data_IF_987377536571
#
_entry.id   IF_987377536571
#
_cell.length_a   1.000
_cell.length_b   1.000
_cell.length_c   1.000
_cell.angle_alpha   90.00
_cell.angle_beta   90.00
_cell.angle_gamma   90.00
#
_symmetry.space_group_name_H-M   'P 1'
#
loop_
_entity.id
_entity.type
_entity.pdbx_description
1 polymer ?
#
# COMPACT_ATOMS: atom_id res chain seq x y z
N UNK A 1 -12.31 8.58 -5.29
CA UNK A 1 -11.70 7.26 -5.59
C UNK A 1 -10.17 8.25 -5.55
N UNK A 2 -9.36 6.83 -4.52
CA UNK A 2 -7.93 7.10 -4.54
C UNK A 2 -7.32 5.93 -5.18
N UNK A 3 -5.97 6.56 -4.84
CA UNK A 3 -4.90 5.81 -6.22
C UNK A 3 -4.31 5.02 -5.04
N UNK A 4 -4.20 3.65 -4.97
CA UNK A 4 -2.87 2.63 -4.23
C UNK A 4 -1.61 3.32 -4.35
N UNK A 5 -1.49 2.86 -5.77
CA UNK A 5 0.41 3.76 -6.30
C UNK A 5 0.61 5.01 -5.56
N UNK A 6 -0.13 6.00 -5.09
CA UNK A 6 0.01 7.16 -4.77
C UNK A 6 0.56 7.18 -2.96
N UNK A 7 -0.50 6.17 -2.48
CA UNK A 7 0.04 5.77 -1.53
C UNK A 7 1.87 4.79 -1.06
N UNK A 8 1.25 4.15 -2.33
CA UNK A 8 3.29 3.89 -2.22
C UNK A 8 4.34 4.74 -2.69
N UNK A 9 4.25 5.12 -3.49
CA UNK A 9 4.98 6.43 -4.07
C UNK A 9 5.16 7.47 -2.64
N UNK A 10 4.57 8.00 -1.41
CA UNK A 10 4.40 8.25 -0.64
C UNK A 10 4.94 7.71 0.41
N UNK A 11 5.05 6.41 0.76
CA UNK A 11 6.17 5.67 1.86
C UNK A 11 7.12 5.57 0.95
N UNK A 12 7.74 5.32 -0.25
CA UNK A 12 8.95 5.47 -1.08
C UNK A 12 9.87 6.65 -0.78
N UNK A 13 8.95 7.76 -0.79
CA UNK A 13 9.45 9.16 -0.83
C UNK A 13 9.73 9.86 0.75
N UNK A 14 9.08 8.99 2.15
CA UNK A 14 9.29 9.53 3.31
C UNK A 14 10.24 9.24 3.90
N UNK A 15 10.99 9.60 4.92
CA UNK A 15 11.97 9.00 6.04
C UNK A 15 11.23 8.96 7.51
N UNK A 16 9.79 9.96 7.37
CA UNK A 16 8.75 9.68 8.54
C UNK A 16 8.65 7.97 8.64
N UNK A 17 8.92 7.39 10.15
CA UNK A 17 8.50 5.90 10.74
C UNK A 17 6.83 6.22 10.88
N UNK A 18 6.48 7.15 11.92
CA UNK A 18 4.77 6.98 11.86
C UNK A 18 4.36 7.71 10.55
N UNK A 19 4.76 8.40 9.38
CA UNK A 19 3.70 8.45 7.94
C UNK A 19 3.73 7.04 7.39
N UNK A 20 4.85 6.41 6.98
CA UNK A 20 5.18 5.16 6.44
C UNK A 20 4.60 4.32 6.94
N UNK A 21 4.58 4.58 8.91
CA UNK A 21 3.49 2.99 8.88
C UNK A 21 1.76 3.30 9.08
N UNK A 22 1.62 4.94 8.77
CA UNK A 22 0.60 5.16 8.62
C UNK A 22 -0.24 5.13 7.43
N UNK A 23 0.54 5.20 6.14
CA UNK A 23 0.31 4.77 5.02
C UNK A 23 0.25 3.53 4.81
N UNK A 24 1.04 2.19 5.01
CA UNK A 24 0.91 0.77 5.22
C UNK A 24 -0.22 0.29 5.73
N UNK A 25 -0.81 1.06 6.83
CA UNK A 25 -2.19 0.65 6.99
C UNK A 25 -3.07 0.95 6.42
N UNK A 26 -3.55 1.91 5.97
CA UNK A 26 -4.12 2.17 4.62
C UNK A 26 -4.17 1.67 3.80
N UNK A 27 -3.02 1.69 2.89
CA UNK A 27 -2.73 0.08 2.26
C UNK A 27 -3.37 -1.17 1.99
N UNK A 28 -2.92 -1.22 3.02
CA UNK A 28 -3.53 -2.95 3.85
C UNK A 28 -4.73 -2.92 4.11
N UNK A 29 -5.56 -1.87 4.38
CA UNK A 29 -6.87 -1.65 4.32
C UNK A 29 -7.68 -1.40 3.28
N UNK A 30 -6.83 -1.19 2.05
CA UNK A 30 -8.03 -1.31 0.80
C UNK A 30 -7.68 -1.80 0.11
N UNK A 31 -7.64 -3.18 0.53
CA UNK A 31 -7.27 -4.37 -0.44
C UNK A 31 -8.69 -5.44 -0.66
N UNK A 32 -9.95 -5.04 -0.08
CA UNK A 32 -11.07 -5.86 -0.07
C UNK A 32 -10.98 -7.01 0.27
N UNK A 33 -10.02 -7.49 1.50
CA UNK A 33 -9.66 -9.32 1.80
C UNK A 33 -8.79 -9.81 0.59
N UNK A 34 -8.91 -9.04 -0.68
CA UNK A 34 -7.86 -9.96 -1.74
C UNK A 34 -7.02 -10.12 -1.80
N UNK A 35 -6.19 -9.62 -0.57
CA UNK A 35 -4.71 -9.46 -0.89
C UNK A 35 -3.97 -8.76 -2.02
N UNK A 36 -4.41 -8.03 -2.72
CA UNK A 36 -4.12 -7.15 -4.35
C UNK A 36 -4.56 -6.26 -4.26
N UNK A 37 -3.65 -5.27 -4.98
CA UNK A 37 -3.49 -3.48 -5.27
C UNK A 37 -4.42 -3.79 -5.99
N UNK A 38 -5.80 -2.95 -5.88
CA UNK A 38 -6.48 -2.51 -7.00
C UNK A 38 -5.73 -0.78 -7.69
N UNK A 39 -7.05 -0.43 -9.07
CA UNK A 39 -6.33 0.50 -9.34
C UNK A 39 -6.69 1.61 -8.69
N UNK A 40 -7.73 1.51 -8.36
CA UNK A 40 -8.64 2.46 -7.64
C UNK A 40 -9.75 2.18 -6.66
N UNK A 41 -9.30 2.79 -5.22
CA UNK A 41 -10.38 2.21 -4.39
C UNK A 41 -11.13 3.66 -3.82
N UNK A 42 -12.83 3.27 -3.71
CA UNK A 42 -14.12 3.83 -3.17
C UNK A 42 -13.65 4.58 -1.79
N UNK A 43 -13.02 5.79 -1.26
CA UNK A 43 -12.73 6.00 0.11
C UNK A 43 -14.05 6.15 1.04
N UNK A 44 -15.45 5.52 0.43
CA UNK A 44 -16.38 5.76 1.49
C UNK A 44 -17.14 4.48 1.64
N UNK A 45 -16.91 3.42 0.46
CA UNK A 45 -17.07 2.23 0.14
C UNK A 45 -16.20 1.17 -0.40
N UNK A 46 -15.24 -0.07 0.41
CA UNK A 46 -14.52 -0.83 0.33
C UNK A 46 -14.85 -1.80 -0.62
N UNK A 47 -16.19 -1.91 -1.07
CA UNK A 47 -16.52 -3.11 -2.22
C UNK A 47 -16.79 -2.50 -3.83
N UNK A 48 -16.36 -0.98 -3.58
CA UNK A 48 -16.22 -0.86 -4.93
C UNK A 48 -14.45 -0.08 -5.44
N UNK A 49 -14.15 -1.06 -6.45
CA UNK A 49 -12.67 -0.50 -6.93
C UNK A 49 -12.96 -0.94 -8.33
N UNK A 50 -11.70 -0.26 -9.44
CA UNK A 50 -11.69 -0.62 -10.18
C UNK A 50 -10.14 -1.70 -10.57
N UNK A 51 -10.56 -2.47 -11.83
CA UNK A 51 -9.48 -3.65 -11.79
C UNK A 51 -9.08 -4.59 -10.80
N UNK A 52 -9.59 -5.44 -10.66
CA UNK A 52 -9.33 -7.20 -9.43
C UNK A 52 -8.02 -7.12 -9.27
N UNK A 53 -7.46 -6.83 -10.55
CA UNK A 53 -6.01 -7.73 -10.94
C UNK A 53 -5.04 -6.34 -11.46
N UNK A 54 -4.04 -5.36 -11.26
CA UNK A 54 -3.57 -4.56 -11.56
C UNK A 54 -2.01 -4.81 -11.41
N UNK A 55 -1.29 -5.76 -12.39
CA UNK A 55 -0.28 -6.26 -11.91
C UNK A 55 1.68 -4.94 -12.07
N UNK A 56 0.48 -4.17 -12.56
CA UNK A 56 1.40 -2.51 -12.74
C UNK A 56 1.43 -2.44 -11.15
N UNK A 57 0.35 -2.01 -10.07
CA UNK A 57 0.47 -1.74 -8.34
C UNK A 57 0.63 -2.91 -7.78
N UNK A 58 0.64 -4.17 -8.02
CA UNK A 58 1.18 -5.02 -7.35
C UNK A 58 2.85 -5.32 -7.45
N UNK A 59 3.43 -4.74 -8.69
CA UNK A 59 4.71 -4.95 -8.75
C UNK A 59 5.35 -3.58 -8.41
N UNK A 60 4.96 -2.27 -8.31
CA UNK A 60 4.56 -1.16 -7.70
C UNK A 60 5.46 -1.61 -6.03
N UNK A 61 4.02 -2.06 -5.59
CA UNK A 61 3.86 -2.53 -4.13
C UNK A 61 5.26 -3.03 -3.53
N UNK A 62 5.52 -4.96 -4.26
CA UNK A 62 6.83 -5.06 -4.20
C UNK A 62 7.97 -5.04 -4.30
N UNK A 63 8.38 -3.68 -5.51
CA UNK A 63 9.21 -2.55 -4.86
C UNK A 63 9.48 -1.88 -3.93
N UNK A 64 8.06 -1.53 -3.37
CA UNK A 64 8.27 -0.80 -1.74
C UNK A 64 8.60 -1.83 -0.87
N UNK A 65 8.18 -2.85 -1.20
CA UNK A 65 8.68 -4.03 0.07
C UNK A 65 10.01 -3.80 0.24
N UNK A 66 10.86 -4.37 -0.86
CA UNK A 66 12.33 -4.49 -0.87
C UNK A 66 13.09 -3.29 -0.55
N UNK A 67 12.26 -1.88 -1.20
CA UNK A 67 12.85 -0.89 -0.39
C UNK A 67 12.86 -0.28 1.01
N UNK A 68 11.91 -0.74 1.74
CA UNK A 68 11.43 -0.61 3.44
C UNK A 68 12.38 -1.73 4.00
N UNK A 69 12.70 -3.15 3.07
CA UNK A 69 13.33 -3.80 3.85
C UNK A 69 14.88 -3.52 3.80
N UNK A 70 15.51 -3.11 3.17
CA UNK A 70 17.09 -2.46 3.01
C UNK A 70 16.96 -1.03 3.51
N UNK A 71 16.09 0.04 3.76
CA UNK A 71 16.24 1.23 4.64
C UNK A 71 15.48 1.08 5.75
N UNK A 72 14.47 0.50 6.12
CA UNK A 72 14.03 0.54 7.56
C UNK A 72 13.16 -1.21 7.94
N UNK A 73 13.94 -2.07 7.83
CA UNK A 73 13.18 -3.68 8.01
C UNK A 73 12.64 -3.71 9.54
N UNK A 74 12.47 -2.59 10.23
CA UNK A 74 11.93 -3.01 11.62
C UNK A 74 10.54 -2.19 11.34
N UNK A 75 10.26 -1.58 10.32
CA UNK A 75 8.92 -1.03 9.92
C UNK A 75 8.29 -2.80 9.64
N UNK A 76 8.62 -3.11 8.81
CA UNK A 76 8.29 -4.86 7.97
C UNK A 76 8.17 -6.11 9.32
N UNK A 77 8.84 -5.56 10.21
CA UNK A 77 8.80 -6.79 11.31
C UNK A 77 7.20 -6.22 12.43
N UNK A 78 6.59 -5.68 11.49
CA UNK A 78 5.31 -5.63 12.49
C UNK A 78 3.82 -5.99 12.13
N UNK A 79 2.95 -6.52 12.50
CA UNK A 79 1.06 -6.67 12.06
C UNK A 79 0.94 -5.45 11.73
N UNK A 80 0.13 -5.37 10.56
CA UNK A 80 -0.26 -4.30 10.28
C UNK A 80 -1.95 -4.67 9.40
N UNK A 81 -2.30 -6.37 10.06
CA UNK A 81 -3.64 -6.50 9.85
C UNK A 81 -3.72 -7.62 11.13
#
# INVERSE_FOLDING_TARGET
>A
MAWPMGVITQIMTSNDDDEIVHAIKQLMGSTSKLGLMHESVNTWDDGKWTRPWFAWANGLFGQMILDLLDRKPHLLAKSYQ
#
